data_IF_599175832106
#
_entry.id   IF_599175832106
#
_cell.length_a   1.000
_cell.length_b   1.000
_cell.length_c   1.000
_cell.angle_alpha   90.00
_cell.angle_beta   90.00
_cell.angle_gamma   90.00
#
_symmetry.space_group_name_H-M   'P 1'
#
loop_
_entity.id
_entity.type
_entity.pdbx_description
1 polymer ?
#
# COMPACT_ATOMS: atom_id res chain seq x y z
N UNK A 1 1.34 14.30 15.43
CA UNK A 1 1.16 13.46 14.20
C UNK A 1 -0.03 12.64 14.87
N UNK A 2 0.71 11.80 15.81
CA UNK A 2 -0.66 10.86 16.68
C UNK A 2 -1.43 11.50 17.28
N UNK A 3 -1.71 12.28 17.90
CA UNK A 3 -2.61 13.19 18.49
C UNK A 3 -3.27 13.82 17.35
N UNK A 4 -3.14 13.93 16.41
CA UNK A 4 -4.21 15.00 15.56
C UNK A 4 -5.12 13.51 14.44
N UNK A 5 -4.28 12.92 14.18
CA UNK A 5 -5.20 11.86 13.14
C UNK A 5 -6.51 11.58 14.06
N UNK A 6 -6.46 10.85 15.41
CA UNK A 6 -7.93 10.64 15.99
C UNK A 6 -9.26 11.70 15.99
N UNK A 7 -8.24 12.82 15.79
CA UNK A 7 -9.64 14.16 15.96
C UNK A 7 -9.88 13.92 14.61
N UNK A 8 -9.24 14.05 13.43
CA UNK A 8 -9.17 14.26 12.07
C UNK A 8 -10.16 13.11 11.72
N UNK A 9 -9.87 11.61 12.07
CA UNK A 9 -10.81 10.80 11.65
C UNK A 9 -11.98 10.82 12.23
N UNK A 10 -12.10 11.01 13.62
CA UNK A 10 -13.44 11.63 14.32
C UNK A 10 -14.43 12.40 13.21
N UNK A 11 -13.58 13.92 13.09
CA UNK A 11 -14.02 14.92 12.45
C UNK A 11 -14.75 14.19 10.95
N UNK A 12 -14.48 13.64 10.28
CA UNK A 12 -14.29 12.65 9.38
C UNK A 12 -15.68 12.01 9.35
N UNK A 13 -15.50 11.11 10.76
CA UNK A 13 -16.72 10.26 10.59
C UNK A 13 -18.00 11.07 10.95
N UNK A 14 -17.76 12.44 11.80
CA UNK A 14 -19.31 13.18 12.06
C UNK A 14 -19.50 14.00 10.83
N UNK A 15 -18.67 14.05 9.71
CA UNK A 15 -19.39 14.35 8.52
C UNK A 15 -19.93 13.30 7.59
N UNK A 16 -20.09 12.36 8.22
CA UNK A 16 -20.66 11.27 7.69
C UNK A 16 -19.73 9.88 5.96
N UNK A 17 -18.53 10.06 6.87
CA UNK A 17 -18.08 9.60 5.46
C UNK A 17 -17.81 8.19 6.19
N UNK A 18 -17.94 7.17 5.21
CA UNK A 18 -18.48 5.57 5.35
C UNK A 18 -16.93 4.86 5.08
N UNK A 19 -16.05 5.37 4.53
CA UNK A 19 -14.71 4.79 4.40
C UNK A 19 -13.71 6.07 4.66
N UNK A 20 -12.70 6.37 5.35
CA UNK A 20 -11.86 7.18 5.10
C UNK A 20 -10.26 6.63 5.36
N UNK A 21 -10.01 7.11 4.23
CA UNK A 21 -8.11 6.44 3.93
C UNK A 21 -7.30 7.68 4.47
N UNK A 22 -6.09 7.01 5.18
CA UNK A 22 -5.39 8.09 5.85
C UNK A 22 -4.01 7.86 4.85
N UNK A 23 -3.53 8.80 4.15
CA UNK A 23 -2.29 8.89 3.48
C UNK A 23 -1.07 9.33 3.88
N UNK A 24 0.20 8.52 3.94
CA UNK A 24 1.41 9.31 4.51
C UNK A 24 2.41 9.34 3.70
N UNK A 25 3.39 10.18 4.00
CA UNK A 25 4.46 10.66 3.38
C UNK A 25 5.66 9.89 4.48
N UNK A 26 5.65 9.25 4.56
CA UNK A 26 7.17 8.64 5.66
C UNK A 26 8.26 7.63 5.49
N UNK A 27 8.77 7.52 6.80
CA UNK A 27 9.93 6.30 6.71
C UNK A 27 11.11 7.08 6.16
N UNK A 28 11.87 6.18 5.48
CA UNK A 28 13.40 6.69 4.70
C UNK A 28 13.24 5.98 3.51
N UNK A 29 14.18 7.05 2.25
CA UNK A 29 14.22 6.82 1.05
C UNK A 29 14.70 5.42 1.13
N UNK A 30 14.60 4.42 -0.26
CA UNK A 30 15.31 3.50 -0.46
C UNK A 30 15.40 2.45 0.59
N UNK A 31 14.10 2.32 1.58
CA UNK A 31 13.95 1.29 2.58
C UNK A 31 12.48 0.41 1.99
N UNK A 32 12.64 -0.94 1.97
CA UNK A 32 12.07 -1.76 1.39
C UNK A 32 11.52 -2.64 2.46
N UNK A 33 11.43 -1.89 3.80
CA UNK A 33 10.45 -2.42 4.97
C UNK A 33 10.48 -1.41 5.55
N UNK A 34 9.19 -1.28 6.45
CA UNK A 34 8.68 0.09 7.42
C UNK A 34 9.85 -0.25 8.73
N UNK A 35 9.98 0.69 9.22
CA UNK A 35 10.45 1.17 10.73
C UNK A 35 9.88 1.34 11.41
N UNK A 36 9.77 1.01 12.82
CA UNK A 36 9.22 1.08 13.76
C UNK A 36 8.16 1.91 14.26
N UNK A 37 8.17 3.03 13.75
CA UNK A 37 7.80 3.83 13.96
C UNK A 37 6.54 4.56 12.80
N UNK A 38 6.50 3.64 11.68
CA UNK A 38 5.90 3.89 10.20
C UNK A 38 4.74 2.65 10.82
N UNK A 39 5.37 1.36 11.51
CA UNK A 39 4.33 0.34 11.67
C UNK A 39 3.22 0.51 13.17
N UNK A 40 3.94 1.53 14.33
CA UNK A 40 2.92 1.97 15.25
C UNK A 40 2.43 2.96 15.07
N UNK A 41 2.73 4.29 13.90
CA UNK A 41 1.65 5.42 13.02
C UNK A 41 0.46 4.97 12.26
N UNK A 42 1.18 3.98 11.84
CA UNK A 42 0.04 2.38 11.11
C UNK A 42 -1.30 1.95 11.57
N UNK A 43 -0.67 1.59 12.63
CA UNK A 43 -1.61 0.74 13.38
C UNK A 43 -2.58 1.71 14.44
N UNK A 44 -1.73 2.83 15.24
CA UNK A 44 -2.50 3.80 15.94
C UNK A 44 -3.56 4.35 15.19
N UNK A 45 -3.37 4.77 14.09
CA UNK A 45 -4.55 4.73 12.82
C UNK A 45 -5.72 3.79 12.07
N UNK A 46 -5.11 3.22 12.71
CA UNK A 46 -6.57 2.12 12.50
C UNK A 46 -7.55 2.10 13.48
N UNK A 47 -6.46 1.83 14.85
CA UNK A 47 -7.38 1.76 15.71
C UNK A 47 -8.01 3.34 16.14
N UNK A 48 -7.29 4.09 15.70
CA UNK A 48 -8.50 5.45 15.74
C UNK A 48 -9.43 5.73 15.03
N UNK A 49 -9.62 4.60 14.11
CA UNK A 49 -10.92 4.13 13.21
C UNK A 49 -10.96 4.22 11.55
N UNK A 50 -9.66 4.60 10.70
CA UNK A 50 -9.41 4.60 9.99
C UNK A 50 -9.60 3.00 9.17
N UNK A 51 -10.19 3.03 7.64
CA UNK A 51 -10.39 2.01 7.00
C UNK A 51 -9.30 1.40 6.60
N UNK A 52 -8.44 2.56 5.80
CA UNK A 52 -7.01 2.35 5.02
C UNK A 52 -6.20 3.08 5.37
N UNK A 53 -4.84 2.65 5.48
CA UNK A 53 -3.38 3.34 5.54
C UNK A 53 -2.68 3.25 4.33
N UNK A 54 -2.52 4.25 3.41
CA UNK A 54 -1.47 3.86 2.09
C UNK A 54 -0.15 5.10 2.44
N UNK A 55 0.76 4.40 2.42
CA UNK A 55 2.41 5.10 2.77
C UNK A 55 2.72 5.40 1.37
N UNK A 56 3.97 6.21 1.43
CA UNK A 56 4.97 6.54 0.51
C UNK A 56 5.97 7.33 0.74
N UNK A 57 6.98 7.80 0.26
CA UNK A 57 8.14 8.22 0.03
C UNK A 57 9.69 7.40 0.23
N UNK A 58 9.27 5.97 0.62
CA UNK A 58 10.63 5.30 0.39
C UNK A 58 11.60 5.31 -1.26
N UNK A 59 10.73 5.55 -1.63
CA UNK A 59 10.57 4.79 -3.68
C UNK A 59 10.93 3.33 -4.09
N UNK A 60 10.52 2.62 -2.60
CA UNK A 60 10.38 1.43 -2.72
C UNK A 60 8.84 0.52 -2.65
N UNK A 61 8.74 -0.41 -3.16
CA UNK A 61 7.40 -1.46 -2.58
C UNK A 61 8.08 -1.73 -1.19
N UNK A 62 6.80 -1.73 -0.41
CA UNK A 62 6.58 -1.82 1.30
C UNK A 62 5.74 -3.17 1.24
N UNK A 63 6.06 -3.70 2.15
CA UNK A 63 4.92 -5.13 2.45
C UNK A 63 3.48 -4.33 2.79
N UNK A 64 2.83 -5.15 2.99
CA UNK A 64 1.88 -4.83 3.23
C UNK A 64 0.89 -5.69 4.57
N UNK A 65 0.97 -4.90 6.06
CA UNK A 65 -0.19 -5.47 7.13
C UNK A 65 -1.59 -5.90 6.98
N UNK A 66 -2.36 -6.49 7.78
CA UNK A 66 -3.18 -6.59 7.43
C UNK A 66 -3.50 -6.81 9.36
N UNK A 67 -4.33 -5.42 9.95
CA UNK A 67 -4.08 -5.26 11.30
C UNK A 67 -5.24 -4.82 11.78
N UNK A 68 -6.41 -5.47 12.77
CA UNK A 68 -7.63 -5.09 13.45
C UNK A 68 -8.80 -5.31 12.12
N UNK A 69 -8.93 -5.96 11.20
CA UNK A 69 -9.86 -5.99 10.10
C UNK A 69 -9.20 -4.73 8.76
N UNK A 70 -8.46 -4.41 9.09
CA UNK A 70 -7.91 -3.18 7.89
C UNK A 70 -6.45 -3.35 7.14
N UNK A 71 -6.09 -2.86 6.06
CA UNK A 71 -4.75 -2.96 5.32
C UNK A 71 -4.40 -1.88 5.90
N UNK A 72 -2.59 -1.91 6.04
CA UNK A 72 -1.84 -0.69 5.92
C UNK A 72 -0.83 -1.61 4.59
N UNK A 73 -0.92 -0.59 3.97
CA UNK A 73 0.00 -0.43 2.62
C UNK A 73 1.55 0.41 3.18
N UNK A 74 2.13 0.11 3.67
CA UNK A 74 3.54 0.83 4.20
C UNK A 74 4.34 1.56 3.10
N UNK A 75 4.26 1.16 1.71
CA UNK A 75 4.74 2.34 0.63
C UNK A 75 4.30 1.48 -0.90
N UNK A 76 3.69 2.26 -1.65
CA UNK A 76 3.34 1.24 -3.02
C UNK A 76 4.12 1.49 -3.83
N UNK A 77 5.50 2.29 -3.25
CA UNK A 77 6.58 2.81 -4.46
C UNK A 77 6.59 4.00 -5.39
N UNK A 78 6.76 4.12 -6.56
CA UNK A 78 6.48 5.20 -7.82
C UNK A 78 5.34 4.52 -8.14
N UNK A 79 5.11 5.34 -8.67
CA UNK A 79 4.12 5.68 -10.17
C UNK A 79 4.38 5.93 -11.17
N UNK A 80 3.68 7.39 -11.34
CA UNK A 80 4.29 8.36 -12.03
C UNK A 80 5.29 9.44 -11.50
N UNK A 81 6.27 9.03 -11.44
CA UNK A 81 7.21 9.79 -11.05
C UNK A 81 8.62 10.51 -11.80
N UNK A 82 8.20 11.94 -11.71
CA UNK A 82 9.18 12.68 -12.90
C UNK A 82 11.13 13.20 -12.27
N UNK A 83 11.05 12.59 -11.28
CA UNK A 83 12.28 12.81 -10.21
C UNK A 83 13.48 12.82 -10.55
N UNK A 84 13.35 11.25 -11.47
CA UNK A 84 14.23 10.78 -11.90
C UNK A 84 14.10 9.94 -13.31
N UNK A 85 14.71 10.02 -14.08
CA UNK A 85 15.06 9.38 -15.51
C UNK A 85 15.87 7.61 -15.32
N UNK A 86 16.24 7.48 -14.04
CA UNK A 86 17.01 6.36 -14.17
C UNK A 86 16.85 5.70 -12.72
N UNK A 87 15.99 5.60 -12.76
CA UNK A 87 16.06 4.89 -10.57
C UNK A 87 17.04 4.03 -11.18
N UNK A 88 17.15 2.94 -9.88
CA UNK A 88 17.69 1.79 -9.94
C UNK A 88 16.65 0.84 -9.31
N UNK A 89 15.35 1.31 -8.92
CA UNK A 89 14.20 0.65 -9.17
C UNK A 89 13.16 1.21 -9.56
N UNK A 90 12.50 0.29 -10.45
CA UNK A 90 11.10 0.53 -11.14
C UNK A 90 10.32 -0.21 -10.68
N UNK A 91 10.06 -0.63 -9.76
CA UNK A 91 9.00 -1.77 -9.25
C UNK A 91 7.78 -0.54 -8.40
N UNK A 92 7.11 -1.15 -9.01
CA UNK A 92 5.66 -0.79 -8.25
C UNK A 92 4.75 -1.53 -8.14
N UNK A 93 3.74 -1.46 -7.48
CA UNK A 93 2.16 -2.06 -7.50
C UNK A 93 0.87 -1.09 -7.39
N UNK A 94 -0.23 -1.28 -7.96
CA UNK A 94 -1.82 -1.18 -7.96
C UNK A 94 -2.10 -1.91 -6.90
N UNK A 95 -2.93 -1.17 -5.75
CA UNK A 95 -3.49 -2.00 -4.36
C UNK A 95 -5.05 -1.69 -4.65
N UNK A 96 -5.69 -2.83 -4.79
CA UNK A 96 -6.96 -2.90 -5.57
C UNK A 96 -7.99 -3.50 -3.91
N UNK A 97 -8.57 -2.60 -3.80
CA UNK A 97 -9.63 -3.32 -2.51
C UNK A 97 -11.06 -3.32 -2.51
N UNK A 98 -11.35 -4.57 -2.31
CA UNK A 98 -12.60 -4.72 -2.41
C UNK A 98 -13.29 -4.07 -1.23
N UNK A 99 -14.84 -3.06 -0.95
CA UNK A 99 -14.84 -2.71 0.05
C UNK A 99 -16.34 -2.74 0.13
N UNK A 100 -16.98 -3.25 1.08
CA UNK A 100 -19.05 -3.44 1.04
C UNK A 100 -19.06 -2.52 2.19
N UNK A 101 -20.22 -1.55 1.66
CA UNK A 101 -21.55 -0.69 2.80
C UNK A 101 -22.36 -1.45 3.22
N UNK A 102 -22.81 -1.37 4.33
CA UNK A 102 -23.86 -1.60 4.73
C UNK A 102 -24.13 -0.90 5.70
N UNK A 103 -25.61 -0.33 6.13
CA UNK A 103 -25.99 0.43 6.76
C UNK A 103 -24.95 1.36 7.41
N UNK A 104 -24.35 2.27 6.23
CA UNK A 104 -23.10 3.23 6.73
C UNK A 104 -22.09 2.22 7.20
N UNK A 105 -21.85 1.21 7.27
CA UNK A 105 -20.78 0.58 7.93
C UNK A 105 -19.95 -0.29 7.10
N UNK A 106 -18.75 0.38 6.70
CA UNK A 106 -17.91 0.05 5.31
C UNK A 106 -17.07 -1.46 5.93
N UNK A 107 -16.80 -2.31 5.20
CA UNK A 107 -15.68 -3.78 5.76
C UNK A 107 -14.58 -3.80 4.50
N UNK A 108 -13.78 -3.85 4.44
CA UNK A 108 -13.05 -4.09 3.43
C UNK A 108 -12.82 -6.07 3.46
N UNK A 109 -13.44 -6.28 2.39
CA UNK A 109 -13.39 -7.88 1.83
C UNK A 109 -12.24 -8.82 1.45
N UNK A 110 -12.05 -8.39 0.16
CA UNK A 110 -10.27 -8.90 -0.01
C UNK A 110 -9.75 -7.67 -1.29
N UNK A 111 -8.48 -8.15 -1.12
CA UNK A 111 -7.66 -6.98 -2.07
C UNK A 111 -7.09 -7.93 -2.79
N UNK A 112 -6.32 -7.60 -3.85
CA UNK A 112 -5.50 -7.77 -4.93
C UNK A 112 -4.78 -6.94 -4.93
N UNK A 113 -3.44 -6.93 -5.59
CA UNK A 113 -2.37 -6.10 -6.87
C UNK A 113 -2.15 -6.16 -7.95
N UNK A 114 -1.45 -5.56 -8.64
CA UNK A 114 -1.28 -5.23 -10.13
C UNK A 114 0.25 -4.77 -9.77
N UNK A 115 1.22 -6.15 -9.89
CA UNK A 115 2.74 -5.41 -10.01
C UNK A 115 2.60 -4.42 -11.83
N UNK A 116 3.45 -3.34 -11.09
CA UNK A 116 4.01 -2.90 -12.10
C UNK A 116 5.35 -1.97 -12.08
N UNK A 117 5.83 -1.97 -13.61
CA UNK A 117 7.03 -1.02 -13.75
C UNK A 117 6.07 0.55 -13.85
N UNK A 118 7.31 1.66 -13.44
CA UNK A 118 6.49 2.60 -13.22
C UNK A 118 7.07 3.65 -14.71
N UNK A 119 7.65 2.86 -15.66
CA UNK A 119 7.81 3.21 -17.24
C UNK A 119 7.20 2.07 -18.18
N UNK A 120 7.24 2.38 -19.45
CA UNK A 120 6.56 1.28 -20.32
C UNK A 120 8.32 0.94 -20.86
N UNK A 121 9.42 1.38 -20.39
CA UNK A 121 11.23 1.06 -21.34
C UNK A 121 11.67 0.09 -19.76
N UNK A 122 12.34 -0.41 -20.53
CA UNK A 122 13.49 -1.15 -19.07
C UNK A 122 14.91 -0.51 -19.01
N UNK A 123 14.97 1.02 -19.65
CA UNK A 123 16.34 1.08 -19.61
C UNK A 123 16.21 2.66 -19.14
N UNK A 124 14.73 2.83 -19.37
CA UNK A 124 14.87 4.49 -18.31
C UNK A 124 13.33 4.81 -17.97
N UNK A 125 12.99 5.25 -17.09
CA UNK A 125 11.71 5.97 -17.30
C UNK A 125 11.36 6.82 -18.03
N UNK A 126 10.05 6.62 -18.73
CA UNK A 126 8.96 7.56 -19.42
C UNK A 126 8.18 7.91 -18.76
N UNK A 127 8.22 7.67 -17.94
CA UNK A 127 6.85 8.16 -16.29
C UNK A 127 5.57 7.67 -16.94
N UNK A 128 5.42 6.14 -17.63
CA UNK A 128 4.26 5.70 -18.35
C UNK A 128 4.55 4.02 -17.65
N UNK A 129 3.59 4.33 -16.36
CA UNK A 129 3.65 3.08 -15.28
C UNK A 129 3.04 1.91 -16.38
N UNK A 130 3.29 0.61 -16.29
CA UNK A 130 2.76 -0.23 -16.70
C UNK A 130 2.87 -1.33 -15.96
N UNK A 131 1.63 -2.24 -16.39
CA UNK A 131 1.87 -3.93 -15.66
C UNK A 131 2.65 -4.38 -15.97
N UNK A 132 3.57 -5.63 -15.24
CA UNK A 132 3.91 -6.66 -16.06
C UNK A 132 2.97 -7.79 -16.26
N UNK A 133 3.57 -8.20 -17.44
CA UNK A 133 2.66 -9.67 -17.65
C UNK A 133 3.69 -10.71 -18.09
N UNK A 134 5.09 -10.47 -17.83
CA UNK A 134 5.75 -11.73 -17.31
C UNK A 134 5.83 -12.00 -16.19
N UNK A 135 5.88 -13.38 -16.04
CA UNK A 135 5.33 -14.45 -14.21
C UNK A 135 6.86 -14.02 -13.85
N UNK A 136 7.85 -14.02 -14.22
CA UNK A 136 9.23 -13.63 -13.58
C UNK A 136 9.39 -12.14 -13.08
N UNK A 137 8.75 -11.41 -13.64
CA UNK A 137 8.73 -10.13 -13.14
C UNK A 137 7.91 -9.87 -12.07
N UNK A 138 6.60 -10.38 -11.93
CA UNK A 138 5.24 -10.49 -11.00
C UNK A 138 6.14 -11.45 -10.01
N UNK A 139 6.51 -12.58 -9.78
CA UNK A 139 7.86 -13.24 -9.01
C UNK A 139 8.20 -12.26 -8.26
N UNK A 140 9.34 -11.28 -8.87
CA UNK A 140 10.12 -10.41 -8.17
C UNK A 140 9.70 -9.42 -7.04
N UNK A 141 8.68 -9.30 -7.58
CA UNK A 141 8.00 -7.80 -7.12
C UNK A 141 7.12 -8.89 -5.71
N UNK A 142 6.55 -9.90 -5.85
CA UNK A 142 6.08 -10.73 -4.91
C UNK A 142 6.68 -11.31 -3.31
N UNK A 143 7.94 -11.60 -4.09
CA UNK A 143 9.56 -12.33 -3.60
C UNK A 143 9.78 -10.75 -2.86
N UNK A 144 9.76 -10.02 -2.96
CA UNK A 144 10.49 -8.80 -2.36
C UNK A 144 9.10 -7.94 -1.39
N UNK A 145 8.24 -8.10 -1.09
CA UNK A 145 7.19 -7.61 -0.83
C UNK A 145 6.67 -8.62 0.20
N UNK A 146 7.30 -10.37 0.09
CA UNK A 146 7.50 -11.41 1.06
C UNK A 146 8.46 -11.46 1.97
N UNK A 147 9.40 -11.06 1.40
CA UNK A 147 11.08 -11.20 2.66
C UNK A 147 11.05 -9.81 3.07
N UNK A 148 10.45 -9.14 2.98
CA UNK A 148 10.42 -7.88 3.48
C UNK A 148 9.38 -7.86 4.66
N UNK A 149 8.44 -8.74 4.59
CA UNK A 149 7.12 -8.33 5.49
C UNK A 149 7.51 -9.45 6.46
N UNK A 150 8.43 -10.13 6.80
CA UNK A 150 9.02 -11.37 7.28
C UNK A 150 8.54 -11.38 8.78
N UNK A 151 9.24 -9.60 9.14
CA UNK A 151 9.34 -9.26 10.61
C UNK A 151 7.95 -8.06 10.85
N UNK A 152 7.08 -8.13 10.21
CA UNK A 152 6.05 -7.47 10.54
C UNK A 152 5.09 -8.35 11.38
N UNK A 153 4.35 -7.99 12.02
CA UNK A 153 3.63 -9.39 13.12
C UNK A 153 1.87 -9.32 12.62
N UNK A 154 1.73 -8.84 11.49
CA UNK A 154 0.23 -8.84 10.59
C UNK A 154 0.50 -9.35 9.32
N UNK A 155 1.74 -8.88 8.45
CA UNK A 155 2.32 -9.57 7.50
C UNK A 155 0.90 -10.69 6.76
N UNK A 156 0.63 -9.63 5.73
CA UNK A 156 -0.46 -10.79 5.02
C UNK A 156 0.57 -12.05 4.04
N UNK A 157 -0.10 -12.72 4.47
CA UNK A 157 0.79 -14.18 3.81
C UNK A 157 0.73 -14.40 2.21
N UNK A 158 -0.26 -13.75 1.19
CA UNK A 158 -0.25 -13.58 -0.12
C UNK A 158 -0.67 -12.84 -0.39
N UNK A 159 -0.58 -12.07 -2.21
CA UNK A 159 -0.22 -11.39 -2.47
C UNK A 159 -1.35 -11.55 -3.66
N UNK A 160 -2.72 -11.86 -3.82
CA UNK A 160 -3.42 -12.08 -4.70
C UNK A 160 -3.48 -10.86 -5.74
N UNK A 161 -3.60 -11.25 -7.34
CA UNK A 161 -3.55 -11.26 -8.67
C UNK A 161 -4.72 -11.36 -9.04
N UNK A 162 -5.46 -11.59 -8.71
CA UNK A 162 -6.78 -11.57 -8.88
C UNK A 162 -7.75 -12.01 -7.92
N UNK A 163 -9.14 -11.24 -7.62
CA UNK A 163 -10.32 -11.61 -7.31
C UNK A 163 -10.89 -12.95 -6.80
N UNK A 164 -11.56 -13.07 -5.89
CA UNK A 164 -12.27 -14.42 -5.87
C UNK A 164 -13.14 -15.08 -6.83
N UNK A 165 -13.52 -14.08 -7.50
CA UNK A 165 -14.83 -14.18 -8.61
C UNK A 165 -13.97 -13.54 -10.13
N UNK A 166 -12.79 -13.68 -10.47
CA UNK A 166 -12.36 -12.91 -11.28
C UNK A 166 -11.38 -14.32 -12.08
N UNK A 167 -12.10 -14.89 -13.29
CA UNK A 167 -11.22 -16.11 -13.86
C UNK A 167 -9.96 -15.78 -14.68
#
# INVERSE_FOLDING_TARGET
LIEKVPADIAALRAQGCEFIVVSYHWGAEKDYSPNDNQVRLGRATIDAGADLVVGHHSHRINPIEYYNGKYICYSLGNFSFAGNNKPDDMSSYIFQLRVRVRDGVASSEEFKIIPCRISSRTDYNDFTPTPYTKDTHIEAVLRVLKENGRKLEYAVESYPLKFSDEE
#
